data_IF_912060392638
#
_entry.id   IF_912060392638
#
_cell.length_a   1.000
_cell.length_b   1.000
_cell.length_c   1.000
_cell.angle_alpha   90.00
_cell.angle_beta   90.00
_cell.angle_gamma   90.00
#
_symmetry.space_group_name_H-M   'P 1'
#
loop_
_entity.id
_entity.type
_entity.pdbx_description
1 polymer ?
#
# COMPACT_ATOMS: atom_id res chain seq x y z
N UNK A 1 -19.56 -20.67 12.02
CA UNK A 1 -18.40 -20.35 11.71
C UNK A 1 -17.92 -19.18 10.26
N UNK A 2 -17.75 -17.84 11.02
CA UNK A 2 -17.78 -16.78 10.32
C UNK A 2 -16.64 -17.01 9.01
N UNK A 3 -16.91 -17.24 8.18
CA UNK A 3 -15.96 -16.73 6.77
C UNK A 3 -15.48 -15.29 7.13
N UNK A 4 -14.31 -14.66 7.77
CA UNK A 4 -13.69 -13.84 7.95
C UNK A 4 -13.18 -13.63 6.11
N UNK A 5 -14.24 -12.95 5.45
CA UNK A 5 -14.31 -12.74 3.99
C UNK A 5 -13.22 -11.97 4.16
N UNK A 6 -12.08 -11.59 3.88
CA UNK A 6 -10.98 -10.60 4.39
C UNK A 6 -10.19 -10.81 2.86
N UNK A 7 -10.41 -9.17 2.58
CA UNK A 7 -9.18 -9.13 1.27
C UNK A 7 -8.20 -8.48 1.32
N UNK A 8 -7.21 -8.28 0.68
CA UNK A 8 -5.70 -8.18 0.99
C UNK A 8 -5.78 -6.94 -0.19
N UNK A 9 -4.79 -6.00 0.35
CA UNK A 9 -3.86 -4.78 -0.25
C UNK A 9 -2.17 -4.93 -0.14
N UNK A 10 -1.25 -5.24 -1.14
CA UNK A 10 0.04 -5.04 -0.58
C UNK A 10 0.57 -3.88 -1.15
N UNK A 11 0.61 -2.94 -0.32
CA UNK A 11 1.30 -1.57 -0.44
C UNK A 11 2.97 -2.14 -0.32
N UNK A 12 3.74 -1.77 -1.68
CA UNK A 12 4.92 -1.88 -1.66
C UNK A 12 5.65 -0.65 -2.17
N UNK A 13 6.83 -0.35 -1.97
CA UNK A 13 7.62 0.94 -1.59
C UNK A 13 8.13 0.97 -2.84
N UNK A 14 8.44 2.12 -3.46
CA UNK A 14 9.26 2.59 -4.60
C UNK A 14 10.63 1.71 -5.26
N UNK A 15 11.30 1.81 -3.79
CA UNK A 15 12.32 0.56 -3.95
C UNK A 15 12.19 -0.86 -4.73
N UNK A 16 10.89 -1.47 -4.69
CA UNK A 16 10.91 -2.91 -5.65
C UNK A 16 9.47 -2.61 -6.04
N UNK A 17 8.82 -1.53 -6.65
CA UNK A 17 8.32 -1.31 -7.80
C UNK A 17 8.15 -2.04 -8.97
N UNK A 18 9.70 -2.09 -9.56
CA UNK A 18 9.90 -2.94 -10.68
C UNK A 18 10.51 -4.30 -10.22
N UNK A 19 10.36 -4.83 -9.40
CA UNK A 19 10.55 -6.35 -9.61
C UNK A 19 8.68 -6.45 -9.29
N UNK A 20 8.11 -5.81 -8.40
CA UNK A 20 6.72 -5.97 -8.43
C UNK A 20 6.03 -6.22 -9.26
N UNK A 21 6.16 -5.06 -10.12
CA UNK A 21 5.29 -5.14 -11.64
C UNK A 21 5.67 -6.05 -12.40
N UNK A 22 6.48 -6.57 -12.59
CA UNK A 22 7.56 -8.12 -12.86
C UNK A 22 6.49 -9.45 -12.90
N UNK A 23 6.14 -9.09 -11.08
CA UNK A 23 5.20 -9.94 -10.67
C UNK A 23 3.75 -10.18 -11.37
N UNK A 24 3.70 -8.71 -11.07
CA UNK A 24 1.93 -8.87 -11.37
C UNK A 24 1.44 -9.04 -12.79
N UNK A 25 2.37 -8.99 -13.51
CA UNK A 25 2.34 -8.73 -15.27
C UNK A 25 2.30 -10.49 -15.36
N UNK A 26 2.78 -11.24 -14.73
CA UNK A 26 2.77 -12.48 -15.03
C UNK A 26 1.60 -13.33 -14.53
N UNK A 27 0.84 -13.00 -13.07
CA UNK A 27 -0.10 -13.46 -12.42
C UNK A 27 -0.92 -12.48 -12.68
N UNK A 28 -1.39 -11.46 -13.66
CA UNK A 28 -2.61 -10.35 -14.17
C UNK A 28 -2.88 -10.07 -12.60
N UNK A 29 -2.06 -9.90 -11.34
CA UNK A 29 -2.64 -9.14 -10.04
C UNK A 29 -3.10 -7.62 -10.85
N UNK A 30 -4.12 -7.14 -10.21
CA UNK A 30 -4.85 -5.79 -10.26
C UNK A 30 -3.86 -4.92 -9.36
N UNK A 31 -3.19 -3.91 -10.07
CA UNK A 31 -2.33 -2.81 -9.46
C UNK A 31 -2.33 -1.42 -10.00
N UNK A 32 -2.11 -0.56 -8.83
CA UNK A 32 -2.14 0.97 -9.42
C UNK A 32 -0.82 1.70 -8.75
N UNK A 33 -0.49 2.82 -9.17
CA UNK A 33 0.60 3.89 -8.61
C UNK A 33 -0.80 4.64 -7.53
N UNK A 34 0.30 4.81 -6.18
CA UNK A 34 -0.43 4.90 -5.38
C UNK A 34 -0.92 6.57 -5.47
N UNK A 35 0.36 7.30 -6.18
CA UNK A 35 0.10 8.68 -5.99
C UNK A 35 -1.20 9.30 -7.51
N UNK A 36 -1.07 8.22 -7.90
CA UNK A 36 -2.20 8.91 -9.39
C UNK A 36 -3.60 9.39 -8.56
N UNK A 37 -3.74 10.59 -8.87
CA UNK A 37 -5.03 11.31 -8.42
C UNK A 37 -4.81 12.28 -7.11
N UNK A 38 -3.70 12.03 -6.99
CA UNK A 38 -3.41 12.99 -5.57
C UNK A 38 -2.10 14.46 -5.94
N UNK A 39 -1.98 15.13 -4.43
CA UNK A 39 -0.90 16.65 -4.94
C UNK A 39 0.30 15.83 -5.36
N UNK A 40 0.95 14.71 -5.14
CA UNK A 40 1.86 13.82 -5.78
C UNK A 40 2.01 13.34 -6.60
N UNK A 41 0.70 13.51 -7.89
CA UNK A 41 1.10 12.99 -8.90
C UNK A 41 2.17 13.41 -9.65
N UNK A 42 2.98 14.24 -9.63
CA UNK A 42 3.93 15.08 -10.33
C UNK A 42 5.38 14.11 -9.92
N UNK A 43 5.12 13.21 -9.26
CA UNK A 43 5.99 12.75 -8.76
C UNK A 43 6.16 10.75 -8.71
N UNK A 44 4.96 10.73 -10.25
CA UNK A 44 4.57 9.11 -9.56
C UNK A 44 5.50 7.98 -10.30
N UNK A 45 6.58 8.50 -10.96
CA UNK A 45 7.91 7.94 -11.43
C UNK A 45 8.17 7.48 -9.95
N UNK A 46 8.33 8.13 -8.77
CA UNK A 46 8.70 7.35 -7.78
C UNK A 46 7.35 7.48 -6.67
N UNK A 47 6.11 6.81 -7.06
CA UNK A 47 5.38 6.51 -6.59
C UNK A 47 5.15 5.02 -5.92
N UNK A 48 4.89 4.37 -4.73
CA UNK A 48 4.34 3.56 -4.48
C UNK A 48 3.79 2.97 -5.00
N UNK A 49 3.07 1.53 -5.45
CA UNK A 49 2.06 0.84 -5.79
C UNK A 49 1.06 0.14 -4.57
N UNK A 50 -0.03 0.07 -5.02
CA UNK A 50 -0.76 -1.14 -4.35
C UNK A 50 -0.97 -1.95 -5.21
N UNK A 51 -0.85 -3.52 -4.55
CA UNK A 51 -1.75 -4.59 -5.16
C UNK A 51 -2.13 -5.20 -4.63
N UNK A 52 -3.62 -5.51 -5.21
CA UNK A 52 -4.19 -7.10 -5.03
C UNK A 52 -4.22 -8.38 -4.81
N UNK A 53 -3.85 -8.95 -3.48
CA UNK A 53 -3.03 -9.94 -3.78
C UNK A 53 -4.33 -11.38 -3.01
N UNK A 54 -3.71 -12.44 -2.75
CA UNK A 54 -4.50 -13.53 -2.07
C UNK A 54 -3.03 -14.09 -1.72
N UNK A 55 -3.00 -14.41 -0.27
CA UNK A 55 -1.73 -15.29 0.42
C UNK A 55 -1.39 -16.23 -0.66
N UNK A 56 -2.10 -16.77 -1.25
CA UNK A 56 -1.56 -17.73 -2.84
C UNK A 56 -0.84 -17.09 -3.84
N UNK A 57 -0.48 -16.12 -3.73
CA UNK A 57 0.14 -15.20 -4.79
C UNK A 57 1.72 -14.83 -4.70
N UNK A 58 2.20 -15.01 -5.78
CA UNK A 58 3.64 -15.54 -5.92
C UNK A 58 4.34 -13.61 -4.96
N UNK A 59 3.48 -12.75 -4.65
CA UNK A 59 4.12 -11.57 -4.42
C UNK A 59 3.96 -11.50 -2.77
N UNK A 60 2.98 -12.04 -2.26
CA UNK A 60 2.41 -12.68 -0.94
C UNK A 60 3.87 -13.53 -0.54
N UNK A 61 3.78 -14.47 -1.12
CA UNK A 61 4.76 -15.10 -0.96
C UNK A 61 6.34 -14.65 -0.15
N UNK A 62 6.63 -14.09 -1.34
CA UNK A 62 7.90 -13.03 -1.50
C UNK A 62 8.09 -12.59 -0.01
N UNK A 63 6.73 -11.15 0.03
CA UNK A 63 6.59 -10.70 1.23
C UNK A 63 6.88 -11.45 2.24
N UNK A 64 6.26 -12.72 2.81
CA UNK A 64 6.06 -13.57 3.84
C UNK A 64 7.73 -14.07 4.00
N UNK A 65 8.12 -14.33 2.83
CA UNK A 65 9.28 -15.41 3.26
C UNK A 65 10.95 -14.71 3.01
N UNK A 66 10.46 -13.26 2.46
CA UNK A 66 11.91 -12.50 2.33
C UNK A 66 12.02 -11.68 2.93
N UNK A 67 12.96 -11.60 3.99
CA UNK A 67 13.28 -9.94 4.69
C UNK A 67 13.25 -8.61 3.88
N UNK A 68 14.01 -9.03 2.99
CA UNK A 68 13.96 -7.58 1.85
C UNK A 68 12.69 -7.45 1.54
N UNK A 69 11.88 -7.96 1.14
CA UNK A 69 10.40 -7.64 0.81
C UNK A 69 9.27 -7.64 1.82
N UNK A 70 9.63 -7.99 2.74
CA UNK A 70 8.94 -7.94 4.28
C UNK A 70 8.98 -6.48 5.09
N UNK A 71 10.62 -5.53 4.45
CA UNK A 71 10.56 -4.95 5.09
C UNK A 71 10.81 -3.53 3.60
N UNK A 72 10.11 -3.79 2.58
CA UNK A 72 9.87 -3.03 1.71
C UNK A 72 8.58 -2.70 1.08
N UNK A 73 7.63 -3.37 2.01
CA UNK A 73 5.60 -3.96 1.60
C UNK A 73 5.02 -3.99 2.85
N UNK A 74 4.02 -3.89 2.74
CA UNK A 74 2.80 -3.85 4.01
C UNK A 74 1.42 -4.26 3.40
N UNK A 75 1.02 -5.16 4.56
CA UNK A 75 -0.22 -5.74 4.11
C UNK A 75 -1.45 -4.96 4.75
N UNK A 76 -1.88 -4.58 3.84
CA UNK A 76 -3.84 -4.05 4.42
C UNK A 76 -4.60 -5.41 4.23
N UNK A 77 -5.31 -5.03 5.21
CA UNK A 77 -6.31 -6.15 5.67
C UNK A 77 -7.87 -5.51 5.70
N UNK A 78 -9.05 -5.44 4.77
CA UNK A 78 -10.03 -4.77 4.40
C UNK A 78 -11.03 -5.88 4.29
N UNK A 79 -12.60 -5.30 4.47
CA UNK A 79 -13.82 -6.25 4.72
C UNK A 79 -14.44 -6.37 3.17
N UNK A 80 -14.37 -7.71 2.73
CA UNK A 80 -14.97 -8.22 1.61
C UNK A 80 -16.29 -7.45 0.99
N UNK A 81 -17.04 -6.40 1.93
CA UNK A 81 -18.26 -5.37 1.51
C UNK A 81 -16.96 -3.72 1.50
N UNK A 82 -16.35 -3.83 0.97
CA UNK A 82 -15.52 -2.57 0.83
C UNK A 82 -15.32 -2.70 -0.54
N UNK A 83 -15.52 -1.23 -1.27
CA UNK A 83 -14.92 -1.44 -2.91
C UNK A 83 -13.55 -0.57 -2.48
N UNK A 84 -12.77 -1.26 -3.47
CA UNK A 84 -11.69 -1.25 -3.67
C UNK A 84 -11.03 0.37 -4.16
N UNK A 85 -11.83 0.61 -4.29
CA UNK A 85 -11.78 2.21 -4.92
C UNK A 85 -11.55 3.38 -3.74
N UNK A 86 -12.67 2.45 -3.00
CA UNK A 86 -12.47 3.44 -1.23
C UNK A 86 -11.84 3.36 -0.38
N UNK A 87 -11.35 2.34 -0.71
CA UNK A 87 -9.88 2.04 0.16
C UNK A 87 -8.48 2.20 -0.51
N UNK A 88 -8.33 2.88 -1.79
CA UNK A 88 -7.07 3.34 -2.08
C UNK A 88 -7.72 4.52 -1.98
N UNK A 89 -8.37 5.17 -2.13
CA UNK A 89 -8.64 6.54 -2.15
C UNK A 89 -8.47 6.64 -0.33
N UNK A 90 -8.85 6.12 0.72
CA UNK A 90 -8.70 6.39 1.79
C UNK A 90 -7.27 6.23 1.92
N UNK A 91 -6.01 4.78 1.70
CA UNK A 91 -4.60 5.22 1.70
C UNK A 91 -4.21 6.17 0.74
N UNK A 92 -5.15 6.95 -0.52
CA UNK A 92 -4.25 7.85 -0.60
C UNK A 92 -4.63 9.39 -0.11
N UNK A 93 -5.73 9.26 0.91
CA UNK A 93 -5.93 10.63 1.74
C UNK A 93 -4.56 10.33 2.92
N UNK A 94 -4.09 9.18 3.30
CA UNK A 94 -3.42 9.28 4.63
C UNK A 94 -1.93 9.19 3.94
N UNK A 95 -1.63 9.09 3.14
CA UNK A 95 -0.10 9.46 2.48
C UNK A 95 0.05 11.09 2.71
N UNK A 96 -0.82 11.74 3.10
CA UNK A 96 -0.54 13.28 2.69
C UNK A 96 -0.65 14.27 4.28
N UNK A 97 0.48 14.60 4.72
CA UNK A 97 0.06 14.95 6.01
C UNK A 97 -0.39 16.70 6.06
N UNK A 98 -0.78 17.66 6.67
CA UNK A 98 -0.48 19.00 6.03
C UNK A 98 -0.16 19.57 8.21
N UNK A 99 0.96 20.68 6.71
CA UNK A 99 1.38 21.00 8.54
C UNK A 99 0.37 22.65 8.90
N UNK A 100 0.89 23.02 9.67
CA UNK A 100 -0.52 23.77 10.39
C UNK A 100 -0.39 25.23 9.86
N UNK A 101 0.73 25.59 8.87
CA UNK A 101 0.60 26.32 7.48
C UNK A 101 0.78 25.91 6.45
N UNK A 102 -0.12 25.07 5.97
CA UNK A 102 -0.53 24.17 4.93
C UNK A 102 0.54 23.30 3.79
N UNK A 103 1.40 23.51 4.95
CA UNK A 103 2.69 22.51 3.77
C UNK A 103 2.72 21.30 3.71
N UNK A 104 2.62 20.66 2.27
CA UNK A 104 2.46 19.37 2.01
C UNK A 104 3.89 18.38 2.86
N UNK A 105 3.29 17.25 3.39
CA UNK A 105 4.16 16.07 3.91
C UNK A 105 3.73 15.30 3.81
N UNK A 106 4.88 14.03 3.04
CA UNK A 106 4.39 12.91 2.24
C UNK A 106 5.12 12.27 3.54
N UNK A 107 4.23 11.39 3.48
CA UNK A 107 4.47 9.64 4.48
C UNK A 107 5.23 8.64 3.73
N UNK A 108 6.62 8.73 3.76
CA UNK A 108 7.17 7.92 3.17
C UNK A 108 7.50 6.66 4.51
N UNK A 109 6.88 5.46 4.23
CA UNK A 109 7.46 4.26 4.85
C UNK A 109 8.59 3.55 4.44
N UNK A 110 9.48 3.80 5.28
CA UNK A 110 10.83 2.59 4.87
C UNK A 110 11.17 1.76 5.42
N UNK A 111 9.96 0.82 6.30
CA UNK A 111 9.65 -0.05 6.81
C UNK A 111 7.97 -0.12 7.78
N UNK A 112 7.48 -1.19 7.36
CA UNK A 112 6.39 -1.24 8.01
C UNK A 112 6.40 -0.91 9.70
N UNK A 113 7.15 -1.23 10.26
CA UNK A 113 7.26 -1.06 11.72
C UNK A 113 7.05 0.65 11.81
N UNK A 114 7.75 1.34 11.21
CA UNK A 114 7.44 2.62 10.94
C UNK A 114 6.33 3.31 10.68
N UNK A 115 5.39 2.68 9.61
CA UNK A 115 3.69 2.92 9.31
C UNK A 115 2.88 2.10 10.33
N UNK A 116 3.31 0.78 10.83
CA UNK A 116 2.62 0.38 12.12
C UNK A 116 2.44 1.49 13.18
N UNK A 117 3.34 1.85 13.40
CA UNK A 117 3.53 3.33 14.83
C UNK A 117 2.88 4.60 14.48
N UNK A 118 3.03 4.87 13.07
CA UNK A 118 2.24 6.08 12.81
C UNK A 118 0.60 6.07 12.65
N UNK A 119 0.52 4.73 12.05
CA UNK A 119 -1.10 4.44 11.98
C UNK A 119 -1.85 4.85 12.86
N UNK A 120 -1.82 4.26 13.74
CA UNK A 120 -2.24 4.54 15.09
C UNK A 120 -2.74 5.50 15.98
N UNK A 121 -2.42 6.88 14.90
CA UNK A 121 -2.09 8.27 15.63
C UNK A 121 -3.11 9.11 14.50
N UNK A 122 -2.92 8.62 13.28
CA UNK A 122 -4.27 8.43 12.06
C UNK A 122 -5.93 8.81 12.94
N UNK A 123 -6.21 7.53 12.94
CA UNK A 123 -7.32 7.81 13.71
C UNK A 123 -7.95 8.38 14.31
N UNK A 124 -7.39 9.03 15.29
CA UNK A 124 -8.05 10.43 16.07
C UNK A 124 -8.26 11.58 15.82
N UNK A 125 -8.40 11.50 13.93
CA UNK A 125 -8.81 13.31 14.05
C UNK A 125 -10.15 13.13 13.08
#
# INVERSE_FOLDING_TARGET
>A
MKSDDNQYLLLVDALRVTDAKQICTQDNNEWGPLYLGTEWQPQLENSPIWVKVTPDDPLWQLWENDQTWATSAVIFVYSDNQELNDIVTSLQNNITALSADGRLFLLRFYSPYTLSVIAKYVDEA
#
